data_IF_841947677423
#
_entry.id   IF_841947677423
#
_cell.length_a   1.000
_cell.length_b   1.000
_cell.length_c   1.000
_cell.angle_alpha   90.00
_cell.angle_beta   90.00
_cell.angle_gamma   90.00
#
_symmetry.space_group_name_H-M   'P 1'
#
loop_
_entity.id
_entity.type
_entity.pdbx_description
1 polymer ?
#
# COMPACT_ATOMS: atom_id res chain seq x y z
N UNK A 1 23.11 -7.25 10.50
CA UNK A 1 22.85 -5.80 10.86
C UNK A 1 22.42 -4.55 9.98
N UNK A 2 21.09 -5.20 8.99
CA UNK A 2 20.53 -4.26 7.88
C UNK A 2 19.41 -3.57 8.08
N UNK A 3 19.53 -2.37 8.90
CA UNK A 3 18.25 -1.18 9.13
C UNK A 3 18.36 -0.54 7.58
N UNK A 4 17.67 -0.81 6.90
CA UNK A 4 17.29 -0.50 5.88
C UNK A 4 16.44 0.59 5.96
N UNK A 5 17.15 1.69 6.63
CA UNK A 5 16.30 3.09 7.11
C UNK A 5 15.96 4.59 5.76
N UNK A 6 16.92 4.06 4.66
CA UNK A 6 17.10 5.03 4.07
C UNK A 6 16.03 5.44 2.96
N UNK A 7 14.60 4.49 3.18
CA UNK A 7 13.64 4.69 2.15
C UNK A 7 12.62 5.10 2.95
N UNK A 8 12.12 4.70 3.50
CA UNK A 8 10.89 4.59 5.03
C UNK A 8 10.52 6.36 4.92
N UNK A 9 12.54 6.69 5.49
CA UNK A 9 12.01 8.27 6.06
C UNK A 9 11.49 8.93 4.92
N UNK A 10 12.33 9.17 4.09
CA UNK A 10 12.02 9.61 2.14
C UNK A 10 10.10 10.29 2.30
N UNK A 11 9.32 8.61 2.27
CA UNK A 11 8.12 8.66 1.94
C UNK A 11 7.60 9.36 2.95
N UNK A 12 8.16 9.18 4.05
CA UNK A 12 7.36 10.09 5.76
C UNK A 12 7.52 11.43 5.48
N UNK A 13 8.52 11.78 4.74
CA UNK A 13 8.66 13.35 5.19
C UNK A 13 8.44 13.64 3.98
N UNK A 14 7.62 13.19 3.12
CA UNK A 14 7.09 14.02 1.53
C UNK A 14 5.79 14.19 1.93
N UNK A 15 5.36 12.45 2.12
CA UNK A 15 3.87 11.94 1.90
C UNK A 15 2.91 11.73 3.67
N UNK A 16 3.89 11.77 4.52
CA UNK A 16 3.37 11.43 5.79
C UNK A 16 2.66 10.00 5.68
N UNK A 17 2.96 9.12 5.08
CA UNK A 17 2.78 7.57 4.88
C UNK A 17 3.58 6.74 5.53
N UNK A 18 2.84 5.61 6.17
CA UNK A 18 3.85 4.81 7.11
C UNK A 18 4.00 3.13 6.73
N UNK A 19 4.83 2.21 5.92
CA UNK A 19 4.33 0.97 6.19
C UNK A 19 3.94 0.50 7.04
N UNK A 20 2.57 -0.56 6.55
CA UNK A 20 1.58 -0.83 7.40
C UNK A 20 0.11 0.35 8.29
N UNK A 21 0.15 1.20 7.37
CA UNK A 21 -0.70 2.08 7.51
C UNK A 21 -1.85 1.85 6.43
N UNK A 22 -3.16 1.90 6.95
CA UNK A 22 -4.44 1.75 6.20
C UNK A 22 -4.30 3.23 5.46
N UNK A 23 -4.51 2.89 3.91
CA UNK A 23 -4.70 3.80 2.92
C UNK A 23 -5.99 3.67 1.87
N UNK A 24 -6.63 4.69 1.89
CA UNK A 24 -7.74 4.13 0.82
C UNK A 24 -7.20 5.01 -0.57
N UNK A 25 -7.41 4.65 -1.58
CA UNK A 25 -7.32 5.14 -2.57
C UNK A 25 -8.66 4.99 -3.76
N UNK A 26 -8.79 5.70 -4.77
CA UNK A 26 -10.18 5.62 -5.61
C UNK A 26 -9.35 5.39 -7.23
N UNK A 27 -9.98 4.11 -7.33
CA UNK A 27 -9.96 3.38 -8.66
C UNK A 27 -11.22 2.96 -9.32
N UNK A 28 -11.31 3.55 -10.68
CA UNK A 28 -12.06 3.16 -11.96
C UNK A 28 -13.81 3.59 -11.04
N UNK A 29 -13.66 5.08 -9.69
CA UNK A 29 -14.63 5.25 -9.42
C UNK A 29 -15.32 4.53 -7.99
N UNK A 30 -14.37 3.46 -7.94
CA UNK A 30 -14.25 2.60 -6.35
C UNK A 30 -13.16 2.71 -5.31
N UNK A 31 -13.52 3.25 -4.39
CA UNK A 31 -12.63 3.22 -3.00
C UNK A 31 -12.50 2.28 -2.70
N UNK A 32 -11.33 1.77 -2.83
CA UNK A 32 -10.74 0.97 -1.93
C UNK A 32 -9.83 0.92 -1.45
N UNK A 33 -9.95 0.69 0.01
CA UNK A 33 -8.93 0.18 1.57
C UNK A 33 -8.34 -0.63 1.46
N UNK A 34 -6.61 -0.71 1.75
CA UNK A 34 -5.60 -1.28 1.33
C UNK A 34 -4.78 -0.89 2.56
N UNK A 35 -3.84 -2.26 2.75
CA UNK A 35 -2.44 -1.68 3.87
C UNK A 35 -1.50 -1.45 2.88
N UNK A 36 -0.89 -0.83 3.13
CA UNK A 36 0.61 0.03 2.49
C UNK A 36 1.55 -1.09 2.61
N UNK A 37 1.78 -1.78 2.25
CA UNK A 37 3.03 -3.18 2.33
C UNK A 37 4.42 -2.54 1.86
N UNK A 38 4.44 -1.88 1.11
CA UNK A 38 5.81 -0.94 1.03
C UNK A 38 5.97 0.60 0.25
N UNK A 39 6.37 1.66 0.70
CA UNK A 39 6.08 2.62 -0.01
C UNK A 39 8.10 3.26 0.06
N UNK A 40 8.24 3.40 -1.94
CA UNK A 40 9.19 4.17 -1.55
C UNK A 40 8.81 5.51 -3.34
N UNK A 41 9.84 5.25 -4.19
CA UNK A 41 8.97 5.55 -5.97
C UNK A 41 7.64 5.34 -5.74
N UNK A 42 7.13 4.24 -5.54
CA UNK A 42 5.85 3.62 -6.08
C UNK A 42 5.48 2.93 -4.66
N UNK A 43 4.41 2.92 -4.62
CA UNK A 43 3.38 2.36 -3.31
C UNK A 43 3.09 0.88 -3.15
N UNK A 44 2.92 -0.43 -2.43
CA UNK A 44 2.54 -1.56 -2.62
C UNK A 44 1.71 -1.61 -1.84
N UNK A 45 0.40 -1.03 -2.14
CA UNK A 45 -1.28 -1.45 -1.36
C UNK A 45 -1.92 -2.98 -1.97
N UNK A 46 -1.94 -3.82 -0.64
CA UNK A 46 -2.71 -4.97 -0.54
C UNK A 46 -3.78 -4.37 0.11
N UNK A 47 -4.79 -4.49 -1.12
CA UNK A 47 -6.64 -4.43 -1.16
C UNK A 47 -7.30 -6.00 -1.13
N UNK A 48 -8.13 -6.18 -0.07
CA UNK A 48 -9.07 -7.05 0.22
C UNK A 48 -10.04 -6.87 -1.31
N UNK A 49 -9.59 -8.01 -1.86
CA UNK A 49 -10.51 -8.63 -2.91
C UNK A 49 -10.45 -9.91 -2.90
N UNK A 50 -11.90 -9.92 -3.42
CA UNK A 50 -12.16 -11.58 -3.26
C UNK A 50 -11.91 -12.35 -4.63
N UNK A 51 -11.54 -11.57 -5.63
CA UNK A 51 -10.76 -12.40 -6.63
C UNK A 51 -8.81 -12.10 -6.49
N UNK A 52 -8.93 -12.06 -5.54
CA UNK A 52 -6.93 -11.73 -5.51
C UNK A 52 -6.56 -12.99 -5.26
N UNK A 53 -5.42 -12.96 -5.94
CA UNK A 53 -4.50 -14.17 -6.02
C UNK A 53 -3.69 -14.02 -5.00
N UNK A 54 -3.52 -13.48 -3.84
CA UNK A 54 -2.77 -13.80 -2.17
C UNK A 54 -3.90 -14.02 -1.34
N UNK A 55 -3.79 -15.36 -0.90
CA UNK A 55 -4.97 -15.71 -0.38
C UNK A 55 -4.03 -15.98 1.47
N UNK A 56 -4.81 -15.11 2.51
CA UNK A 56 -4.49 -15.56 4.09
C UNK A 56 -5.04 -16.52 4.44
N UNK A 57 -4.47 -17.32 5.51
CA UNK A 57 -4.25 -18.68 6.16
C UNK A 57 -6.10 -18.34 6.61
N UNK A 58 -6.89 -17.49 6.83
CA UNK A 58 -8.30 -17.67 7.13
C UNK A 58 -9.33 -17.10 5.48
N UNK A 59 -8.48 -17.44 4.52
CA UNK A 59 -9.70 -17.56 2.97
C UNK A 59 -9.66 -15.84 2.77
N UNK A 60 -9.13 -15.06 2.98
CA UNK A 60 -9.16 -13.84 2.76
C UNK A 60 -8.37 -13.40 1.26
N UNK A 61 -9.06 -12.90 0.68
CA UNK A 61 -7.91 -13.35 -0.44
C UNK A 61 -7.69 -10.98 -0.81
N UNK A 62 -6.83 -11.06 -1.45
CA UNK A 62 -5.76 -9.95 -1.75
C UNK A 62 -5.00 -9.33 -2.90
N UNK A 63 -4.99 -8.39 -3.58
CA UNK A 63 -4.37 -7.80 -4.50
C UNK A 63 -3.49 -6.87 -4.36
N UNK A 64 -2.21 -6.66 -5.11
CA UNK A 64 -0.94 -6.07 -4.80
C UNK A 64 -1.18 -5.22 -5.88
N UNK A 65 -1.64 -3.99 -5.62
CA UNK A 65 -1.37 -2.86 -6.04
C UNK A 65 -0.56 -2.23 -6.39
N UNK A 66 0.14 -1.63 -7.62
CA UNK A 66 1.48 -0.96 -7.19
C UNK A 66 1.00 0.77 -7.87
N UNK A 67 0.65 1.25 -7.05
CA UNK A 67 0.28 2.78 -6.86
C UNK A 67 1.39 3.65 -7.28
N UNK A 68 1.69 5.11 -7.94
CA UNK A 68 2.55 5.79 -7.79
C UNK A 68 2.28 6.40 -6.22
N UNK A 69 3.54 6.80 -6.33
CA UNK A 69 3.00 7.59 -4.29
C UNK A 69 2.27 9.00 -4.81
N UNK A 70 2.23 9.61 -5.99
CA UNK A 70 1.64 11.02 -6.15
C UNK A 70 0.44 10.66 -6.49
N UNK A 71 -0.15 9.60 -6.67
CA UNK A 71 -1.86 9.07 -6.93
C UNK A 71 -2.31 8.65 -5.45
N UNK A 72 -1.41 8.83 -4.15
CA UNK A 72 -2.10 8.55 -2.98
C UNK A 72 -2.15 9.93 -2.21
N UNK A 73 -3.02 10.65 -2.10
CA UNK A 73 -3.58 11.74 -1.82
C UNK A 73 -4.58 11.37 -0.43
N UNK A 74 -4.11 12.11 0.38
CA UNK A 74 -4.84 12.32 1.95
C UNK A 74 -5.93 12.68 1.90
#
# INVERSE_FOLDING_TARGET
>A
MHQLITQKERAHKKYNLQVGDRVAFRLNGQTYNGILARITKRATVMVNNPGGHIMDSRGNRYVKWYVPVHFLGK
#
